data_IF_130052881570
#
_entry.id   IF_130052881570
#
_cell.length_a   1.000
_cell.length_b   1.000
_cell.length_c   1.000
_cell.angle_alpha   90.00
_cell.angle_beta   90.00
_cell.angle_gamma   90.00
#
_symmetry.space_group_name_H-M   'P 1'
#
loop_
_entity.id
_entity.type
_entity.pdbx_description
1 polymer ?
#
# COMPACT_ATOMS: atom_id res chain seq x y z
N UNK A 1 -23.73 6.97 0.29
CA UNK A 1 -23.54 6.90 -0.73
C UNK A 1 -22.89 5.41 -0.66
N UNK A 2 -23.57 4.38 -1.90
CA UNK A 2 -23.04 3.05 -1.51
C UNK A 2 -21.77 2.97 -2.22
N UNK A 3 -20.71 2.34 -1.76
CA UNK A 3 -19.50 1.79 -2.16
C UNK A 3 -19.94 0.76 -3.07
N UNK A 4 -19.63 0.89 -4.34
CA UNK A 4 -19.57 -0.50 -5.22
C UNK A 4 -18.30 -1.46 -4.72
N UNK A 5 -17.83 -2.57 -4.17
CA UNK A 5 -17.10 -3.68 -3.85
C UNK A 5 -17.22 -4.19 -5.33
N UNK A 6 -16.35 -4.13 -5.80
CA UNK A 6 -15.50 -4.87 -6.59
C UNK A 6 -15.33 -6.19 -6.09
N UNK A 7 -16.26 -7.50 -6.77
CA UNK A 7 -15.42 -8.89 -6.46
C UNK A 7 -15.06 -9.09 -8.41
N UNK A 8 -14.22 -9.01 -8.07
CA UNK A 8 -12.83 -9.89 -9.15
C UNK A 8 -13.34 -11.66 -9.32
N UNK A 9 -14.31 -12.01 -9.76
CA UNK A 9 -14.39 -13.18 -10.41
C UNK A 9 -13.16 -14.15 -10.34
N UNK A 10 -12.54 -14.52 -9.55
CA UNK A 10 -10.95 -15.58 -10.00
C UNK A 10 -11.08 -16.84 -10.34
N UNK A 11 -12.18 -16.95 -11.25
CA UNK A 11 -12.16 -18.70 -12.01
C UNK A 11 -10.94 -18.54 -12.96
N UNK A 12 -10.57 -17.81 -13.38
CA UNK A 12 -8.80 -18.26 -13.87
C UNK A 12 -7.19 -17.56 -13.90
N UNK A 13 -7.24 -17.63 -12.38
CA UNK A 13 -6.12 -16.62 -11.88
C UNK A 13 -5.28 -17.77 -10.82
N UNK A 14 -4.25 -18.65 -11.44
CA UNK A 14 -3.45 -19.10 -10.48
C UNK A 14 -2.58 -17.71 -9.84
N UNK A 15 -2.80 -18.13 -8.44
CA UNK A 15 -2.06 -17.54 -7.85
C UNK A 15 -1.71 -15.58 -7.43
N UNK A 16 -2.81 -14.76 -7.35
CA UNK A 16 -2.68 -13.54 -6.70
C UNK A 16 -4.13 -13.58 -6.08
N UNK A 17 -3.92 -13.88 -4.73
CA UNK A 17 -5.67 -13.41 -3.89
C UNK A 17 -4.94 -12.18 -2.90
N UNK A 18 -5.44 -11.19 -3.51
CA UNK A 18 -6.19 -10.39 -3.16
C UNK A 18 -6.77 -10.08 -1.83
N UNK A 19 -6.48 -9.79 -0.50
CA UNK A 19 -7.54 -9.99 0.50
C UNK A 19 -8.66 -8.73 0.85
N UNK A 20 -9.75 -9.31 0.99
CA UNK A 20 -10.74 -7.85 0.74
C UNK A 20 -10.51 -8.18 2.49
N UNK A 21 -10.30 -6.84 3.45
CA UNK A 21 -10.88 -6.90 4.49
C UNK A 21 -12.16 -6.38 4.83
N UNK A 22 -12.79 -7.31 5.36
CA UNK A 22 -14.60 -6.64 5.46
C UNK A 22 -14.78 -5.72 7.04
N UNK A 23 -14.76 -4.53 6.41
CA UNK A 23 -15.09 -3.77 8.23
C UNK A 23 -16.57 -3.45 8.45
N UNK A 24 -17.27 -4.59 9.33
CA UNK A 24 -18.42 -4.18 9.35
C UNK A 24 -18.63 -2.85 10.73
N UNK A 25 -18.93 -1.58 9.74
CA UNK A 25 -19.44 -0.71 10.59
C UNK A 25 -20.92 -0.77 11.33
N UNK A 26 -20.99 -0.71 12.30
CA UNK A 26 -22.40 -0.39 12.94
C UNK A 26 -22.51 0.84 13.47
N UNK A 27 -23.04 2.16 12.61
CA UNK A 27 -23.43 3.54 13.13
C UNK A 27 -25.08 3.10 14.01
N UNK A 28 -24.75 3.65 14.81
CA UNK A 28 -25.83 4.24 15.68
C UNK A 28 -26.12 5.27 15.56
N UNK A 29 -27.39 5.73 15.16
CA UNK A 29 -28.17 7.23 14.97
C UNK A 29 -28.41 7.20 16.47
N UNK A 30 -28.04 8.16 17.38
CA UNK A 30 -29.09 8.79 17.96
C UNK A 30 -29.19 10.46 17.38
N UNK A 31 -30.49 10.66 17.25
CA UNK A 31 -31.64 12.32 16.57
C UNK A 31 -31.50 12.86 18.39
N UNK A 32 -31.01 14.29 17.47
CA UNK A 32 -31.26 14.96 18.47
C UNK A 32 -32.20 16.31 17.70
N UNK A 33 -33.80 16.21 18.08
CA UNK A 33 -34.37 17.23 17.68
C UNK A 33 -34.33 18.51 18.39
N UNK A 34 -34.38 19.65 17.44
CA UNK A 34 -34.58 20.65 17.77
C UNK A 34 -35.56 21.66 16.92
N UNK A 35 -37.06 21.81 17.75
CA UNK A 35 -37.63 22.26 17.45
C UNK A 35 -37.82 24.12 16.99
N UNK A 36 -38.17 24.86 15.78
CA UNK A 36 -39.17 25.64 15.90
C UNK A 36 -38.49 27.04 14.82
N UNK A 37 -39.61 26.95 14.26
CA UNK A 37 -40.01 28.64 13.27
C UNK A 37 -39.86 28.41 12.10
N UNK A 38 -41.58 28.80 11.21
CA UNK A 38 -41.12 28.30 9.82
C UNK A 38 -40.77 29.98 9.56
N UNK A 39 -40.41 30.11 8.25
CA UNK A 39 -40.29 30.86 7.39
C UNK A 39 -40.72 31.02 6.17
N UNK A 40 -41.55 32.09 5.40
CA UNK A 40 -42.25 31.78 4.03
C UNK A 40 -41.23 31.99 2.89
N UNK A 41 -41.83 31.23 1.74
CA UNK A 41 -41.54 31.05 0.57
C UNK A 41 -41.11 32.07 -0.34
N UNK A 42 -39.93 32.47 -0.49
CA UNK A 42 -39.22 33.44 -1.34
C UNK A 42 -39.03 32.29 -2.67
N UNK A 43 -39.84 33.24 -3.63
CA UNK A 43 -39.57 32.63 -5.34
C UNK A 43 -38.00 33.04 -6.01
N UNK A 44 -37.45 31.72 -5.23
CA UNK A 44 -36.30 32.34 -5.87
C UNK A 44 -35.72 31.59 -7.54
N UNK A 45 -35.62 32.03 -8.43
CA UNK A 45 -35.38 31.16 -9.78
C UNK A 45 -34.55 30.40 -9.60
N UNK A 46 -34.91 28.76 -10.09
CA UNK A 46 -34.15 27.96 -10.42
C UNK A 46 -32.36 28.43 -10.81
N UNK A 47 -31.26 28.38 -10.37
CA UNK A 47 -30.57 28.48 -10.98
C UNK A 47 -30.25 27.51 -11.65
N UNK A 48 -30.00 27.57 -13.62
CA UNK A 48 -29.72 26.79 -14.75
C UNK A 48 -28.84 25.19 -13.92
N UNK A 49 -28.97 24.68 -14.19
CA UNK A 49 -27.76 23.59 -13.84
C UNK A 49 -26.72 23.55 -14.43
N UNK A 50 -25.88 23.92 -14.02
CA UNK A 50 -24.49 24.50 -14.73
C UNK A 50 -24.15 22.73 -14.30
N UNK A 51 -23.20 22.76 -16.00
CA UNK A 51 -22.92 21.40 -16.43
C UNK A 51 -22.09 20.80 -15.66
N UNK A 52 -22.35 19.63 -14.71
CA UNK A 52 -21.08 18.97 -13.99
C UNK A 52 -20.40 17.86 -15.46
N UNK A 53 -20.15 18.68 -16.11
CA UNK A 53 -19.47 18.10 -17.13
C UNK A 53 -17.83 18.28 -17.80
N UNK A 54 -17.16 19.67 -16.89
CA UNK A 54 -16.29 20.05 -16.34
C UNK A 54 -15.14 19.21 -15.08
N UNK A 55 -15.23 17.83 -15.38
CA UNK A 55 -14.94 17.35 -14.61
C UNK A 55 -14.63 15.55 -14.93
N UNK A 56 -14.87 15.35 -16.27
CA UNK A 56 -14.73 14.05 -16.97
C UNK A 56 -13.87 14.44 -18.02
N UNK A 57 -13.14 13.12 -18.36
CA UNK A 57 -12.28 13.23 -19.39
C UNK A 57 -13.07 13.43 -20.44
N UNK A 58 -12.46 12.91 -21.83
CA UNK A 58 -12.98 12.38 -23.25
C UNK A 58 -14.01 12.08 -22.94
N UNK A 59 -14.94 11.99 -24.15
CA UNK A 59 -16.33 10.93 -24.12
C UNK A 59 -16.03 10.12 -25.06
N UNK A 60 -16.15 9.08 -25.56
CA UNK A 60 -16.30 7.94 -26.51
C UNK A 60 -17.91 7.55 -26.79
N UNK A 61 -18.06 7.18 -27.80
CA UNK A 61 -19.33 6.12 -28.86
C UNK A 61 -19.19 4.81 -28.11
N UNK A 62 -18.33 4.43 -28.17
CA UNK A 62 -17.56 2.59 -27.27
C UNK A 62 -16.59 2.54 -26.49
N UNK A 63 -16.91 1.86 -25.56
CA UNK A 63 -15.47 1.19 -24.84
C UNK A 63 -14.62 0.92 -25.97
N UNK A 64 -14.35 0.29 -26.82
CA UNK A 64 -13.24 -0.26 -27.98
C UNK A 64 -12.92 1.50 -28.48
N UNK A 65 -14.09 2.16 -28.38
CA UNK A 65 -13.58 4.24 -29.08
C UNK A 65 -12.62 4.46 -28.28
N UNK A 66 -12.51 4.39 -26.95
CA UNK A 66 -11.78 4.72 -25.72
C UNK A 66 -10.18 4.08 -25.61
N UNK A 67 -10.59 2.91 -25.63
CA UNK A 67 -9.10 1.82 -25.53
C UNK A 67 -8.07 2.57 -26.83
N UNK A 68 -9.34 2.69 -27.97
CA UNK A 68 -8.50 2.81 -29.34
C UNK A 68 -7.42 4.23 -29.39
N UNK A 69 -8.13 5.61 -28.67
CA UNK A 69 -7.86 6.70 -28.51
C UNK A 69 -7.12 6.70 -27.46
N UNK A 70 -6.80 5.86 -26.00
CA UNK A 70 -5.79 5.52 -25.56
C UNK A 70 -4.48 4.89 -25.91
N UNK A 71 -4.32 3.79 -26.61
CA UNK A 71 -3.68 3.08 -27.52
C UNK A 71 -2.45 3.97 -28.47
N UNK A 72 -3.49 4.53 -29.05
CA UNK A 72 -2.76 6.33 -30.08
C UNK A 72 -2.18 7.18 -29.55
N UNK A 73 -2.55 7.88 -27.48
CA UNK A 73 -2.34 8.52 -27.36
C UNK A 73 -0.93 7.63 -26.42
N UNK A 74 -0.92 6.86 -26.41
CA UNK A 74 0.32 6.05 -25.59
C UNK A 74 1.51 5.99 -26.47
N UNK A 75 1.31 5.17 -27.59
CA UNK A 75 2.06 4.96 -28.90
C UNK A 75 2.51 5.99 -29.58
N UNK A 76 2.04 7.44 -29.32
CA UNK A 76 2.57 8.81 -29.61
C UNK A 76 3.48 9.39 -28.72
N UNK A 77 3.55 8.87 -27.73
CA UNK A 77 3.43 9.41 -26.22
C UNK A 77 3.22 10.66 -25.99
N UNK A 78 1.74 11.21 -26.50
CA UNK A 78 1.08 12.39 -26.27
C UNK A 78 0.53 12.32 -24.69
N UNK A 79 0.90 13.12 -23.84
CA UNK A 79 0.57 13.49 -22.73
C UNK A 79 -0.30 14.44 -22.54
N UNK A 80 -0.45 15.27 -23.79
CA UNK A 80 -1.78 16.53 -23.87
C UNK A 80 -3.39 15.59 -24.08
N UNK A 81 -3.11 14.26 -25.34
CA UNK A 81 -3.85 13.69 -26.03
C UNK A 81 -4.29 12.59 -24.20
N UNK A 82 -3.43 12.70 -23.63
CA UNK A 82 -3.74 11.54 -22.02
C UNK A 82 -4.30 12.70 -21.29
N UNK A 83 -4.44 13.36 -21.26
CA UNK A 83 -4.27 14.95 -20.29
C UNK A 83 -6.27 15.20 -20.53
N UNK A 84 -6.95 14.99 -22.15
CA UNK A 84 -8.01 15.24 -22.48
C UNK A 84 -8.53 13.74 -22.29
N UNK A 85 -8.18 12.51 -22.66
CA UNK A 85 -8.81 11.34 -22.38
C UNK A 85 -9.23 11.17 -20.78
N UNK A 86 -8.40 11.72 -20.00
CA UNK A 86 -7.92 10.82 -18.20
C UNK A 86 -8.90 12.11 -17.75
N UNK A 87 -8.91 13.06 -18.33
CA UNK A 87 -9.72 14.77 -17.93
C UNK A 87 -8.81 15.21 -16.79
N UNK A 88 -9.31 16.54 -15.92
CA UNK A 88 -8.04 17.12 -14.98
C UNK A 88 -7.80 16.41 -13.97
N UNK A 89 -7.94 15.39 -13.62
CA UNK A 89 -7.83 14.74 -12.57
C UNK A 89 -6.21 13.30 -13.36
N UNK A 90 -6.12 13.59 -14.07
CA UNK A 90 -4.57 12.66 -15.19
C UNK A 90 -3.58 12.63 -14.30
N UNK A 91 -3.00 14.27 -13.96
CA UNK A 91 -2.31 14.19 -12.94
C UNK A 91 -1.86 13.26 -11.17
N UNK A 92 -2.81 12.87 -11.42
CA UNK A 92 -3.25 12.32 -9.83
C UNK A 92 -3.11 11.13 -9.89
N UNK A 93 -2.59 10.08 -11.12
CA UNK A 93 -2.70 8.84 -11.61
C UNK A 93 -1.12 8.83 -11.79
N UNK A 94 -0.28 10.18 -11.65
CA UNK A 94 1.38 9.67 -11.70
C UNK A 94 1.51 10.08 -10.31
N UNK A 95 3.01 9.18 -10.40
CA UNK A 95 3.50 9.67 -8.83
C UNK A 95 4.21 10.88 -8.36
N UNK A 96 4.35 11.49 -9.02
CA UNK A 96 5.27 13.20 -9.35
C UNK A 96 6.53 12.59 -9.57
N UNK A 97 7.02 11.77 -9.57
CA UNK A 97 8.58 11.55 -9.77
C UNK A 97 8.87 11.06 -11.62
N UNK A 98 9.08 12.60 -12.21
CA UNK A 98 9.40 12.00 -13.53
C UNK A 98 10.37 11.03 -14.02
N UNK A 99 11.01 10.34 -13.57
CA UNK A 99 12.22 9.15 -13.78
C UNK A 99 11.34 8.05 -13.80
N UNK A 100 10.31 7.90 -12.37
CA UNK A 100 9.67 7.06 -12.22
C UNK A 100 8.04 6.76 -13.04
N UNK A 101 7.74 8.22 -13.31
CA UNK A 101 5.87 7.92 -14.21
C UNK A 101 7.28 7.62 -15.64
N UNK A 102 8.17 8.01 -16.25
CA UNK A 102 8.49 7.90 -17.35
C UNK A 102 8.71 6.06 -17.58
N UNK A 103 9.21 5.19 -16.67
CA UNK A 103 9.73 4.41 -16.21
C UNK A 103 8.37 3.23 -16.38
N UNK A 104 7.23 3.52 -15.85
CA UNK A 104 6.00 3.25 -15.58
C UNK A 104 5.04 3.61 -17.06
N UNK A 105 5.55 4.80 -17.79
CA UNK A 105 4.44 4.82 -18.83
C UNK A 105 5.00 3.93 -19.88
N UNK A 106 6.75 3.44 -20.03
CA UNK A 106 7.31 2.37 -20.94
C UNK A 106 6.26 1.48 -20.29
N UNK A 107 6.57 0.43 -19.32
CA UNK A 107 5.96 -0.70 -19.08
C UNK A 107 4.73 -0.90 -19.32
N UNK A 108 3.90 0.39 -19.35
CA UNK A 108 2.29 0.15 -19.61
C UNK A 108 2.33 0.16 -21.04
N UNK A 109 3.18 1.04 -21.96
CA UNK A 109 2.93 1.45 -23.55
C UNK A 109 3.17 -0.39 -23.80
N UNK A 110 4.64 -0.92 -23.36
CA UNK A 110 5.06 -2.28 -23.63
C UNK A 110 3.81 -3.45 -23.46
N UNK A 111 3.31 -3.01 -22.25
CA UNK A 111 2.07 -4.00 -21.82
C UNK A 111 1.14 -4.29 -23.05
N UNK A 112 0.77 -3.21 -22.72
CA UNK A 112 -0.77 -2.34 -24.12
C UNK A 112 -0.18 -2.91 -25.48
N UNK A 113 0.77 -3.17 -26.02
CA UNK A 113 1.47 -3.35 -27.28
C UNK A 113 1.07 -4.85 -27.22
N UNK A 114 1.65 -5.93 -26.13
CA UNK A 114 1.85 -7.02 -26.05
C UNK A 114 0.45 -7.80 -25.81
N UNK A 115 -0.52 -6.94 -25.14
CA UNK A 115 -2.29 -7.46 -25.20
C UNK A 115 -2.56 -6.37 -24.32
N UNK A 116 -3.95 -6.54 -25.31
CA UNK A 116 -4.82 -5.43 -24.90
C UNK A 116 -6.51 -5.78 -25.17
N UNK A 117 -6.91 -5.87 -23.77
CA UNK A 117 -8.48 -6.77 -23.77
C UNK A 117 -9.47 -5.77 -23.22
N UNK A 118 -11.03 -5.94 -23.58
CA UNK A 118 -11.76 -5.56 -22.86
C UNK A 118 -12.25 -6.54 -21.74
N UNK A 119 -12.29 -6.65 -20.57
CA UNK A 119 -13.42 -7.07 -19.65
C UNK A 119 -14.13 -6.35 -19.45
N UNK A 120 -15.63 -7.01 -19.65
CA UNK A 120 -16.89 -6.35 -19.29
C UNK A 120 -17.39 -6.89 -17.86
N UNK A 121 -17.12 -5.58 -16.82
CA UNK A 121 -17.84 -6.14 -15.99
C UNK A 121 -19.36 -6.40 -15.04
N UNK A 122 -19.85 -5.20 -16.27
CA UNK A 122 -21.71 -5.24 -16.31
C UNK A 122 -22.17 -4.19 -17.40
N UNK A 123 -23.40 -3.83 -17.12
CA UNK A 123 -23.78 -3.16 -18.96
C UNK A 123 -23.15 -2.12 -18.29
N UNK A 124 -22.51 -0.96 -18.05
CA UNK A 124 -22.41 0.31 -17.94
C UNK A 124 -20.83 0.25 -17.16
N UNK A 125 -19.67 -0.64 -17.09
CA UNK A 125 -18.46 -0.57 -16.65
C UNK A 125 -18.07 -1.85 -17.59
N UNK A 126 -16.49 -1.31 -17.83
CA UNK A 126 -15.51 -2.20 -18.66
C UNK A 126 -13.72 -1.79 -17.68
N UNK A 127 -12.92 -2.71 -17.54
CA UNK A 127 -11.83 -2.67 -17.67
C UNK A 127 -10.82 -3.10 -18.81
N UNK A 128 -9.90 -2.43 -18.55
CA UNK A 128 -8.65 -2.73 -20.40
C UNK A 128 -7.86 -3.43 -19.36
N UNK A 129 -7.50 -4.91 -19.63
CA UNK A 129 -6.56 -5.68 -19.48
C UNK A 129 -5.33 -5.61 -20.60
N UNK A 130 -4.28 -5.37 -19.65
CA UNK A 130 -2.95 -5.26 -20.24
C UNK A 130 -1.90 -6.07 -19.98
N UNK A 131 -0.95 -6.84 -21.30
CA UNK A 131 0.32 -7.25 -20.92
C UNK A 131 -0.54 -9.02 -21.51
N UNK A 132 0.55 -10.13 -20.68
CA UNK A 132 0.51 -11.28 -20.75
C UNK A 132 -0.03 -11.40 -19.47
N UNK A 133 0.06 -11.05 -18.64
CA UNK A 133 -0.53 -11.76 -17.26
C UNK A 133 -2.14 -10.99 -16.93
N UNK A 134 -2.73 -10.24 -18.13
CA UNK A 134 -4.19 -9.51 -17.86
C UNK A 134 -3.93 -8.97 -16.82
N UNK A 135 -3.26 -8.14 -16.65
CA UNK A 135 -3.43 -7.02 -15.51
C UNK A 135 -4.71 -6.08 -15.88
N UNK A 136 -5.51 -5.91 -15.12
CA UNK A 136 -6.15 -4.98 -15.29
C UNK A 136 -5.52 -3.30 -15.17
N UNK A 137 -5.88 -2.33 -15.85
CA UNK A 137 -5.75 -0.92 -15.63
C UNK A 137 -6.68 -0.55 -14.62
N UNK A 138 -5.83 0.30 -13.65
CA UNK A 138 -7.02 0.51 -12.37
C UNK A 138 -8.13 1.79 -13.04
N UNK A 139 -7.93 2.43 -14.27
CA UNK A 139 -9.23 3.63 -14.27
C UNK A 139 -10.40 2.79 -15.34
N UNK A 140 -11.84 2.46 -14.58
CA UNK A 140 -12.31 1.90 -15.23
C UNK A 140 -12.79 2.42 -16.63
N UNK A 141 -13.65 1.98 -17.61
CA UNK A 141 -14.01 2.67 -18.64
C UNK A 141 -15.54 2.26 -18.07
N UNK A 142 -16.39 3.81 -17.79
CA UNK A 142 -17.94 3.92 -17.26
C UNK A 142 -18.41 3.98 -18.47
N UNK A 143 -20.02 3.98 -18.49
CA UNK A 143 -20.73 4.85 -19.14
C UNK A 143 -21.73 6.00 -18.47
N UNK A 144 -22.16 6.65 -19.21
CA UNK A 144 -23.04 7.76 -18.51
C UNK A 144 -23.46 8.62 -19.99
N UNK A 145 -25.10 8.73 -19.66
CA UNK A 145 -25.72 9.21 -20.65
C UNK A 145 -25.94 8.47 -22.42
N UNK A 146 -25.20 7.33 -22.27
CA UNK A 146 -24.71 6.71 -23.63
C UNK A 146 -23.89 7.11 -24.18
N UNK A 147 -22.69 7.59 -23.55
CA UNK A 147 -21.57 7.87 -23.64
C UNK A 147 -20.73 7.01 -22.97
N UNK A 148 -19.18 6.76 -23.38
CA UNK A 148 -18.07 6.36 -22.22
C UNK A 148 -17.09 7.33 -22.11
N UNK A 149 -16.25 6.99 -20.63
CA UNK A 149 -15.72 7.89 -20.50
C UNK A 149 -14.36 7.04 -19.44
N UNK A 150 -13.37 7.26 -19.52
CA UNK A 150 -12.50 6.72 -18.05
C UNK A 150 -12.48 7.57 -17.06
N UNK A 151 -13.00 6.30 -16.26
CA UNK A 151 -13.52 7.31 -14.56
C UNK A 151 -12.18 7.33 -13.60
N UNK A 152 -11.52 8.68 -14.15
CA UNK A 152 -10.32 8.75 -13.64
C UNK A 152 -10.00 8.75 -12.20
N UNK A 153 -11.59 9.56 -11.34
CA UNK A 153 -11.85 9.21 -9.81
C UNK A 153 -11.73 7.99 -9.40
N UNK A 154 -12.39 7.26 -9.75
CA UNK A 154 -12.10 6.03 -9.35
C UNK A 154 -11.11 4.81 -9.38
N UNK A 155 -10.60 5.51 -10.75
CA UNK A 155 -8.97 5.26 -11.10
C UNK A 155 -7.92 5.74 -9.88
N UNK A 156 -7.86 6.64 -9.86
CA UNK A 156 -7.18 6.91 -8.63
C UNK A 156 -7.31 6.77 -7.13
N UNK A 157 -8.65 5.93 -6.71
CA UNK A 157 -8.38 5.63 -5.51
C UNK A 157 -8.15 4.20 -5.58
N UNK A 158 -8.28 3.43 -6.63
CA UNK A 158 -7.47 1.86 -7.14
C UNK A 158 -5.98 2.03 -7.01
N UNK A 159 -5.80 2.95 -7.56
CA UNK A 159 -3.79 3.18 -7.67
C UNK A 159 -3.36 3.45 -6.25
N UNK A 160 -4.34 4.17 -5.73
CA UNK A 160 -3.84 4.33 -3.67
C UNK A 160 -3.60 3.43 -3.49
N UNK A 161 -4.74 2.21 -3.35
CA UNK A 161 -5.33 0.68 -3.09
C UNK A 161 -4.45 0.13 -3.31
N UNK A 162 -3.98 0.03 -4.51
CA UNK A 162 -2.71 -0.78 -5.01
C UNK A 162 -1.22 -0.33 -4.44
N UNK A 163 -1.19 0.47 -4.57
CA UNK A 163 0.13 0.68 -4.29
C UNK A 163 0.28 0.89 -2.22
N UNK A 164 -0.55 0.73 -1.67
CA UNK A 164 -0.62 0.42 0.14
C UNK A 164 -0.76 -0.86 0.25
N UNK A 165 -1.44 -1.73 -0.91
CA UNK A 165 -0.85 -3.13 -0.97
C UNK A 165 0.43 -3.49 -1.01
N UNK A 166 1.32 -3.04 -1.71
CA UNK A 166 2.48 -2.93 -2.35
C UNK A 166 3.52 -3.15 -1.71
N UNK A 167 3.02 -1.86 -0.78
CA UNK A 167 4.26 -1.56 0.34
C UNK A 167 3.52 -2.02 1.91
N UNK A 168 2.51 -2.22 2.44
CA UNK A 168 2.19 -3.43 3.29
C UNK A 168 3.10 -5.07 2.75
N UNK A 169 2.76 -5.21 1.52
CA UNK A 169 3.73 -6.59 1.69
C UNK A 169 5.22 -6.75 1.11
N UNK A 170 5.84 -5.08 1.24
CA UNK A 170 7.38 -4.56 1.54
C UNK A 170 7.61 -4.48 2.98
N UNK A 171 6.63 -4.12 3.44
CA UNK A 171 6.57 -3.98 5.28
C UNK A 171 7.01 -5.45 5.70
N UNK A 172 5.57 -6.75 5.39
CA UNK A 172 5.69 -7.66 5.79
C UNK A 172 7.15 -8.29 6.02
N UNK A 173 7.72 -7.83 3.96
CA UNK A 173 9.08 -8.86 3.63
C UNK A 173 10.13 -8.49 4.72
N UNK A 174 10.17 -7.14 4.90
CA UNK A 174 11.33 -6.69 5.99
C UNK A 174 11.00 -6.81 7.46
N UNK A 175 9.77 -7.20 7.88
CA UNK A 175 9.65 -7.96 9.29
C UNK A 175 10.26 -9.51 9.01
N UNK A 176 9.78 -10.44 7.63
CA UNK A 176 10.58 -11.38 7.74
C UNK A 176 11.97 -11.50 7.83
N UNK A 177 12.42 -10.86 7.09
CA UNK A 177 13.69 -10.71 6.52
C UNK A 177 14.60 -10.45 7.93
N UNK A 178 14.04 -9.40 8.66
CA UNK A 178 14.50 -8.90 10.10
C UNK A 178 14.77 -10.17 10.88
N UNK A 179 13.94 -10.99 10.80
CA UNK A 179 13.98 -12.34 11.97
C UNK A 179 15.23 -13.28 11.67
N UNK A 180 15.26 -13.73 10.32
CA UNK A 180 16.29 -14.45 9.68
C UNK A 180 17.85 -13.15 9.96
N UNK A 181 17.85 -12.14 9.58
CA UNK A 181 19.27 -11.62 10.18
C UNK A 181 19.48 -11.70 11.39
N UNK A 182 18.17 -11.46 12.57
CA UNK A 182 18.72 -11.71 13.75
C UNK A 182 19.11 -12.58 14.07
N UNK A 183 18.89 -13.84 13.51
CA UNK A 183 18.83 -15.14 13.66
C UNK A 183 20.39 -15.55 13.55
N UNK A 184 20.68 -14.86 11.95
CA UNK A 184 21.77 -15.19 11.89
C UNK A 184 23.34 -14.68 12.08
N UNK A 185 22.77 -12.77 13.03
CA UNK A 185 23.52 -12.34 13.94
C UNK A 185 23.92 -12.65 15.40
N UNK A 186 22.84 -13.26 15.72
CA UNK A 186 23.05 -14.33 17.05
C UNK A 186 23.50 -15.67 17.07
N UNK A 187 23.89 -16.31 16.03
CA UNK A 187 24.34 -17.44 15.70
C UNK A 187 26.43 -16.90 15.64
N UNK A 188 26.38 -15.49 15.24
CA UNK A 188 27.70 -15.38 14.49
C UNK A 188 27.93 -14.99 16.56
N UNK A 189 27.48 -14.51 17.10
CA UNK A 189 27.54 -13.41 18.63
C UNK A 189 26.85 -14.03 19.61
N UNK A 190 27.48 -15.27 20.21
CA UNK A 190 27.08 -16.40 20.84
C UNK A 190 25.64 -16.09 21.84
N UNK A 191 24.97 -15.93 20.87
CA UNK A 191 23.53 -15.67 21.17
C UNK A 191 22.90 -14.32 21.70
N UNK A 192 23.77 -13.28 21.22
CA UNK A 192 23.68 -11.86 21.07
C UNK A 192 22.95 -11.43 19.90
N UNK A 193 21.48 -10.61 20.12
CA UNK A 193 21.20 -10.09 18.17
C UNK A 193 21.59 -8.61 18.85
N UNK A 194 21.30 -8.06 17.55
CA UNK A 194 21.83 -6.87 16.95
C UNK A 194 20.71 -5.95 17.91
N UNK A 195 21.27 -4.84 17.66
CA UNK A 195 19.82 -3.82 18.47
C UNK A 195 19.66 -2.53 17.28
N UNK A 196 20.52 -2.72 16.58
CA UNK A 196 20.43 -1.97 14.97
C UNK A 196 20.62 -2.41 13.57
N UNK A 197 20.19 -1.66 13.16
CA UNK A 197 20.07 -2.21 11.81
C UNK A 197 21.51 -1.96 10.87
N UNK A 198 22.29 -0.71 11.05
CA UNK A 198 22.89 -0.63 10.72
C UNK A 198 24.61 -0.62 10.94
N UNK A 199 25.62 -1.12 11.02
CA UNK A 199 26.67 -1.32 11.53
C UNK A 199 27.40 -0.06 12.17
N UNK A 200 28.32 0.13 12.53
CA UNK A 200 29.43 1.13 13.00
C UNK A 200 30.16 1.56 12.25
N UNK A 201 30.75 1.99 11.46
CA UNK A 201 31.77 1.99 10.45
C UNK A 201 32.70 0.94 11.40
N UNK A 202 33.05 -0.06 10.35
CA UNK A 202 34.45 -0.64 11.03
C UNK A 202 33.95 -1.71 11.97
N UNK A 203 32.70 -1.36 12.31
CA UNK A 203 32.45 -3.02 13.66
C UNK A 203 31.40 -3.73 12.76
N UNK A 204 31.08 -4.87 13.07
CA UNK A 204 29.69 -5.96 13.37
C UNK A 204 28.78 -6.13 14.01
N UNK A 205 28.23 -4.91 14.88
CA UNK A 205 27.57 -3.97 15.43
C UNK A 205 25.82 -4.24 15.50
N UNK A 206 25.61 -4.36 14.05
CA UNK A 206 23.98 -4.08 12.89
C UNK A 206 23.86 -5.38 12.73
N UNK A 207 22.63 -5.35 12.24
CA UNK A 207 22.40 -6.46 10.85
C UNK A 207 23.37 -6.15 9.32
N UNK A 208 23.10 -5.08 8.74
CA UNK A 208 24.30 -4.49 7.87
C UNK A 208 25.57 -4.17 8.38
N UNK A 209 26.32 -5.72 7.97
CA UNK A 209 27.89 -5.44 7.91
C UNK A 209 28.29 -5.41 6.25
N UNK A 210 28.92 -4.86 5.90
CA UNK A 210 29.22 -4.97 4.97
C UNK A 210 30.89 -5.44 4.38
N UNK A 211 31.32 -6.52 4.30
CA UNK A 211 32.27 -7.20 4.20
C UNK A 211 33.17 -7.24 2.53
N UNK A 212 33.81 -7.01 2.32
CA UNK A 212 34.15 -7.50 0.99
C UNK A 212 34.50 -8.83 0.52
N UNK A 213 34.31 -9.43 1.48
CA UNK A 213 34.34 -11.16 1.47
C UNK A 213 33.07 -12.00 1.29
N UNK A 214 31.86 -11.24 1.61
CA UNK A 214 30.74 -12.04 2.07
C UNK A 214 29.19 -10.82 1.27
N UNK A 215 29.36 -10.34 -0.48
CA UNK A 215 28.50 -9.94 -1.27
C UNK A 215 27.24 -10.84 -0.89
N UNK A 216 27.52 -11.82 -1.11
CA UNK A 216 25.77 -12.84 -1.04
C UNK A 216 25.51 -12.87 0.43
N UNK A 217 26.08 -12.88 1.16
CA UNK A 217 25.60 -13.04 2.67
C UNK A 217 24.73 -12.02 3.03
N UNK A 218 24.70 -11.02 2.82
CA UNK A 218 24.10 -9.78 3.44
C UNK A 218 22.78 -9.15 2.99
N UNK A 219 22.56 -9.88 1.90
CA UNK A 219 21.11 -9.10 1.11
C UNK A 219 19.64 -8.98 2.18
N UNK A 220 19.92 -9.32 3.00
CA UNK A 220 18.63 -9.44 4.12
C UNK A 220 19.46 -7.64 5.34
N UNK A 221 20.63 -7.72 5.34
CA UNK A 221 20.92 -7.03 6.38
C UNK A 221 20.95 -5.34 5.15
N UNK A 222 21.20 -5.44 3.99
CA UNK A 222 21.54 -4.52 3.02
C UNK A 222 19.84 -3.96 2.97
N UNK A 223 18.95 -4.87 2.39
CA UNK A 223 17.78 -4.10 2.81
C UNK A 223 17.13 -3.30 3.68
N UNK A 224 17.63 -4.30 5.04
CA UNK A 224 17.03 -3.27 6.47
C UNK A 224 17.75 -2.18 6.69
N UNK A 225 19.48 -2.01 6.26
CA UNK A 225 20.09 -0.91 6.37
C UNK A 225 19.53 0.70 5.23
N UNK A 226 18.88 -0.13 4.35
CA UNK A 226 17.94 0.36 2.86
C UNK A 226 16.98 1.19 4.13
N UNK A 227 15.67 0.33 4.60
CA UNK A 227 14.54 0.41 5.65
C UNK A 227 15.11 1.37 6.68
N UNK A 228 16.57 1.48 7.21
CA UNK A 228 16.38 2.29 8.30
C UNK A 228 17.42 3.58 8.23
N UNK A 229 18.05 4.00 7.32
CA UNK A 229 18.66 4.77 6.47
C UNK A 229 17.86 6.20 6.75
N UNK A 230 16.40 5.85 6.60
CA UNK A 230 15.00 6.67 6.72
C UNK A 230 14.42 6.33 7.88
N UNK A 231 14.92 5.61 9.43
CA UNK A 231 13.82 5.36 10.50
C UNK A 231 14.72 6.14 11.33
N UNK A 232 16.00 6.56 11.40
CA UNK A 232 16.23 7.61 12.95
C UNK A 232 17.05 9.04 12.92
N UNK A 233 16.99 9.56 11.99
CA UNK A 233 17.60 10.40 11.29
C UNK A 233 16.41 11.78 11.34
N UNK A 234 16.02 12.82 11.68
CA UNK A 234 14.89 14.11 11.75
C UNK A 234 15.00 14.02 9.80
N UNK A 235 14.45 13.77 9.24
CA UNK A 235 14.48 13.94 7.75
C UNK A 235 14.31 12.64 6.76
N UNK A 236 14.16 11.39 7.79
CA UNK A 236 14.51 10.49 7.07
C UNK A 236 13.19 10.02 6.11
N UNK A 237 13.09 9.76 4.85
CA UNK A 237 12.56 9.02 4.45
C UNK A 237 11.96 7.95 4.43
N UNK A 238 10.80 7.24 4.95
CA UNK A 238 10.01 6.14 4.96
C UNK A 238 10.40 5.01 4.04
N UNK A 239 10.57 3.83 4.02
CA UNK A 239 11.11 2.65 3.04
C UNK A 239 10.06 1.99 2.34
N UNK A 240 9.22 2.09 1.60
CA UNK A 240 8.01 1.99 0.75
C UNK A 240 7.14 2.18 1.61
N UNK A 241 7.12 3.76 2.46
CA UNK A 241 5.85 3.84 3.05
C UNK A 241 5.95 3.91 4.91
N UNK A 242 7.25 2.64 4.80
CA UNK A 242 7.25 2.46 6.21
C UNK A 242 8.20 2.78 7.20
N UNK A 243 7.91 2.71 8.56
CA UNK A 243 9.37 3.50 9.60
C UNK A 243 9.35 1.57 10.12
N UNK A 244 10.53 1.77 10.44
CA UNK A 244 10.83 0.27 11.48
C UNK A 244 11.67 0.64 12.40
N UNK A 245 11.06 0.06 13.77
CA UNK A 245 11.99 -0.07 14.76
C UNK A 245 11.84 -0.90 15.80
N UNK A 246 13.08 -1.48 15.97
CA UNK A 246 13.60 -2.78 17.24
C UNK A 246 12.99 -2.43 18.63
N UNK A 247 12.27 -3.22 18.95
CA UNK A 247 11.74 -3.52 20.47
C UNK A 247 12.55 -4.41 21.19
N UNK A 248 12.30 -3.62 22.14
CA UNK A 248 13.56 -4.75 23.61
C UNK A 248 12.61 -5.34 24.58
N UNK A 249 11.64 -5.20 24.29
CA UNK A 249 10.83 -6.26 25.52
C UNK A 249 9.46 -6.56 24.75
N UNK A 250 9.21 -7.45 24.96
CA UNK A 250 7.25 -8.24 24.96
C UNK A 250 6.48 -7.94 26.12
N UNK A 251 5.02 -7.91 25.98
CA UNK A 251 3.95 -7.56 26.95
C UNK A 251 3.47 -8.62 27.22
N UNK A 252 2.61 -8.90 28.23
CA UNK A 252 1.79 -9.99 28.71
C UNK A 252 0.71 -10.58 28.06
N UNK A 253 0.76 -10.39 26.63
CA UNK A 253 0.04 -10.83 25.22
C UNK A 253 0.92 -11.83 24.26
N UNK A 254 2.32 -11.51 24.46
CA UNK A 254 3.23 -12.69 23.67
C UNK A 254 3.57 -13.83 25.04
N UNK A 255 3.85 -14.79 24.12
CA UNK A 255 4.13 -16.04 24.14
C UNK A 255 5.44 -16.15 25.45
N UNK A 256 5.17 -17.05 26.53
CA UNK A 256 5.88 -16.23 27.46
C UNK A 256 6.11 -14.81 28.75
N UNK A 257 4.63 -14.36 28.39
CA UNK A 257 4.47 -13.24 29.03
C UNK A 257 5.29 -11.87 28.79
N UNK A 258 5.00 -10.92 29.89
CA UNK A 258 5.94 -10.30 29.86
C UNK A 258 7.35 -10.28 30.28
N UNK A 259 8.70 -9.52 29.70
CA UNK A 259 9.56 -9.90 30.05
C UNK A 259 10.32 -8.73 29.17
N UNK A 260 11.74 -8.50 29.59
CA UNK A 260 12.66 -7.54 28.80
C UNK A 260 13.89 -8.45 28.11
N UNK A 261 14.13 -8.20 26.23
CA UNK A 261 14.64 -8.87 26.20
C UNK A 261 16.18 -8.39 26.41
N UNK A 262 16.74 -7.63 27.03
CA UNK A 262 17.65 -7.02 27.35
C UNK A 262 18.14 -7.72 28.76
N UNK A 263 19.20 -7.84 28.05
CA UNK A 263 20.18 -9.07 29.76
C UNK A 263 22.11 -8.35 29.77
N UNK A 264 21.99 -7.58 31.06
CA UNK A 264 23.30 -6.89 30.54
C UNK A 264 23.52 -5.73 29.37
N UNK A 265 22.32 -5.16 29.31
CA UNK A 265 22.26 -4.14 27.65
C UNK A 265 22.14 -4.61 26.28
N UNK A 266 22.32 -5.82 26.75
CA UNK A 266 22.24 -6.74 25.27
C UNK A 266 20.77 -7.24 24.83
N UNK A 267 20.76 -7.30 23.90
CA UNK A 267 19.39 -8.33 23.35
C UNK A 267 20.11 -9.87 23.13
N UNK A 268 19.74 -10.73 24.73
CA UNK A 268 19.80 -11.75 24.73
C UNK A 268 19.04 -12.91 24.98
N UNK A 269 17.64 -12.32 25.36
CA UNK A 269 16.12 -12.91 25.72
C UNK A 269 15.72 -12.88 24.81
N UNK A 270 15.21 -12.31 23.78
CA UNK A 270 14.55 -12.50 22.10
C UNK A 270 14.93 -10.97 21.48
N UNK A 271 14.18 -10.98 20.56
CA UNK A 271 14.14 -9.87 19.47
C UNK A 271 12.96 -9.43 19.08
N UNK A 272 12.23 -8.05 18.56
CA UNK A 272 10.83 -8.00 17.95
C UNK A 272 11.22 -6.73 17.15
N UNK A 273 10.19 -6.40 16.22
CA UNK A 273 10.37 -5.13 15.31
C UNK A 273 8.63 -4.73 15.12
N UNK A 274 8.35 -3.37 15.04
CA UNK A 274 7.23 -2.58 14.69
C UNK A 274 7.91 -2.13 13.44
N UNK A 275 6.98 -2.86 12.51
CA UNK A 275 6.89 -1.41 11.25
C UNK A 275 5.31 -0.78 11.02
N UNK A 276 5.67 0.63 10.55
CA UNK A 276 4.17 1.46 10.63
C UNK A 276 4.03 2.55 9.61
N UNK A 277 3.13 2.73 9.32
CA UNK A 277 3.21 3.71 7.55
C UNK A 277 2.98 5.07 8.59
N UNK A 278 3.63 5.74 7.21
CA UNK A 278 3.97 7.49 7.51
C UNK A 278 2.62 8.28 7.66
N UNK A 279 1.84 7.55 6.24
CA UNK A 279 0.90 7.96 6.38
C UNK A 279 -0.36 7.34 5.93
N UNK A 280 -1.25 6.76 7.53
CA UNK A 280 -2.51 6.40 6.89
C UNK A 280 -3.35 6.55 5.86
N UNK A 281 -3.78 5.42 5.25
CA UNK A 281 -4.58 5.63 4.04
C UNK A 281 -3.91 5.86 2.41
N UNK A 282 -2.89 6.37 2.90
CA UNK A 282 -1.55 6.71 1.52
C UNK A 282 -0.52 6.43 1.57
N UNK A 283 0.25 5.62 2.55
CA UNK A 283 1.60 4.72 2.59
C UNK A 283 1.41 3.40 3.07
N UNK A 284 -0.03 3.63 3.54
CA UNK A 284 -0.32 1.79 4.37
C UNK A 284 -1.30 2.13 5.04
N UNK A 285 -2.52 1.27 5.66
CA UNK A 285 -3.62 0.98 6.98
C UNK A 285 -2.86 0.12 7.85
N UNK A 286 -2.40 -1.00 8.01
CA UNK A 286 -1.53 -1.78 8.91
C UNK A 286 -0.36 -1.47 9.78
N UNK A 287 -0.28 -1.38 10.30
CA UNK A 287 0.68 -1.57 11.01
C UNK A 287 1.33 -2.82 11.60
N UNK A 288 2.44 -3.32 11.67
CA UNK A 288 2.80 -4.80 11.36
C UNK A 288 3.92 -4.92 13.13
N UNK A 289 3.72 -6.07 13.73
CA UNK A 289 4.95 -6.46 14.60
C UNK A 289 5.24 -7.76 14.83
N UNK A 290 6.21 -8.33 14.65
CA UNK A 290 7.18 -9.37 14.47
C UNK A 290 8.32 -9.51 15.99
N UNK A 291 8.01 -11.00 16.49
CA UNK A 291 9.27 -11.17 16.99
C UNK A 291 10.35 -12.39 16.36
N UNK A 292 11.18 -13.22 17.09
CA UNK A 292 11.91 -14.07 17.30
C UNK A 292 11.05 -15.03 16.62
N UNK A 293 9.61 -15.91 17.02
CA UNK A 293 9.36 -16.98 16.19
C UNK A 293 8.74 -16.54 14.40
N UNK A 294 9.02 -15.15 14.06
CA UNK A 294 8.73 -14.91 12.79
C UNK A 294 6.92 -15.08 12.58
N UNK A 295 6.34 -14.76 13.94
CA UNK A 295 5.19 -14.50 13.38
C UNK A 295 4.32 -13.41 13.03
N UNK A 296 4.05 -12.72 11.99
CA UNK A 296 3.98 -11.35 11.73
C UNK A 296 1.98 -11.16 12.31
N UNK A 297 2.22 -10.45 13.07
CA UNK A 297 0.53 -9.81 13.30
C UNK A 297 0.24 -8.48 13.16
N UNK A 298 -0.84 -7.94 12.30
CA UNK A 298 -1.43 -6.72 11.74
C UNK A 298 -2.39 -6.41 12.58
N UNK A 299 -2.35 -4.75 12.55
CA UNK A 299 -3.44 -3.77 13.62
C UNK A 299 -3.89 -2.94 12.58
N UNK A 300 -4.88 -2.23 12.19
CA UNK A 300 -5.22 -0.66 12.15
C UNK A 300 -5.63 0.00 13.14
N UNK A 301 -4.74 1.11 13.15
CA UNK A 301 -5.08 2.02 14.14
C UNK A 301 -6.20 3.56 13.39
N UNK A 302 -6.21 3.31 12.64
CA UNK A 302 -7.14 4.64 12.07
C UNK A 302 -5.99 5.71 11.48
N UNK A 303 -6.62 7.06 11.38
CA UNK A 303 -6.35 7.84 11.32
C UNK A 303 -5.32 8.36 12.19
N UNK A 304 -4.88 8.02 13.40
CA UNK A 304 -3.63 8.28 14.12
C UNK A 304 -2.70 7.30 14.50
N UNK A 305 -2.63 6.44 13.32
CA UNK A 305 -1.51 4.96 13.31
C UNK A 305 0.10 6.12 13.44
N UNK A 306 0.27 6.82 13.00
CA UNK A 306 1.69 7.33 13.32
C UNK A 306 2.09 7.99 14.49
N UNK A 307 0.70 8.11 15.35
CA UNK A 307 0.77 8.69 16.85
C UNK A 307 1.04 7.47 17.71
N UNK A 308 -0.02 6.65 17.62
CA UNK A 308 0.01 5.45 18.24
C UNK A 308 1.18 4.25 18.26
N UNK A 309 1.44 3.98 16.96
CA UNK A 309 2.23 3.44 15.89
C UNK A 309 3.72 3.58 16.61
N UNK A 310 3.90 4.87 16.75
CA UNK A 310 5.16 5.09 17.13
C UNK A 310 5.70 5.34 18.80
N UNK A 311 4.99 5.19 19.58
CA UNK A 311 4.76 4.64 20.77
C UNK A 311 4.76 3.24 21.11
N UNK A 312 4.99 2.30 19.97
CA UNK A 312 5.25 1.03 20.94
C UNK A 312 6.57 0.82 21.00
N UNK A 313 6.82 0.20 22.29
CA UNK A 313 7.51 0.13 23.01
C UNK A 313 7.82 -1.79 23.12
N UNK A 314 6.94 -1.94 23.20
CA UNK A 314 6.88 -4.02 23.22
C UNK A 314 6.19 -4.40 22.43
N UNK A 315 6.44 -5.89 21.72
CA UNK A 315 6.12 -6.97 21.29
C UNK A 315 4.93 -7.24 22.11
N UNK A 316 3.62 -7.14 21.96
CA UNK A 316 1.79 -7.50 22.46
C UNK A 316 1.40 -7.74 21.92
N UNK A 317 1.39 -8.71 20.86
CA UNK A 317 -0.08 -9.52 20.02
C UNK A 317 -1.18 -9.35 20.72
N UNK A 318 -2.00 -8.86 21.35
CA UNK A 318 -3.26 -8.79 22.03
C UNK A 318 -4.34 -9.14 21.21
N UNK A 319 -5.65 -9.32 21.83
CA UNK A 319 -6.81 -9.61 20.66
C UNK A 319 -7.15 -8.30 19.71
N UNK A 320 -6.51 -7.17 20.12
CA UNK A 320 -6.85 -6.08 18.44
C UNK A 320 -5.70 -6.76 17.22
N UNK A 321 -4.84 -7.40 17.95
CA UNK A 321 -3.74 -7.77 16.36
C UNK A 321 -4.39 -9.05 16.18
N UNK A 322 -4.16 -9.41 14.57
CA UNK A 322 -4.70 -10.30 13.93
C UNK A 322 -3.43 -11.01 13.23
N UNK A 323 -3.20 -12.22 13.11
CA UNK A 323 -1.75 -12.85 12.45
C UNK A 323 -2.30 -12.73 10.52
N UNK A 324 -0.98 -12.75 10.08
CA UNK A 324 -1.22 -11.68 9.04
C UNK A 324 -0.91 -13.77 8.49
N UNK A 325 -1.65 -14.16 7.47
CA UNK A 325 -1.39 -15.43 6.71
C UNK A 325 -0.54 -15.38 5.10
N UNK A 326 -0.03 -16.22 5.27
CA UNK A 326 0.61 -16.60 3.83
C UNK A 326 -0.31 -16.59 2.60
N UNK A 327 -1.18 -16.69 2.44
CA UNK A 327 -2.10 -16.62 1.09
C UNK A 327 -1.89 -15.17 0.46
N UNK A 328 -1.05 -14.93 -0.44
CA UNK A 328 -1.00 -13.90 -1.11
C UNK A 328 0.24 -13.17 -0.95
N UNK A 329 1.75 -13.69 -0.37
CA UNK A 329 2.53 -12.79 -1.31
C UNK A 329 3.21 -13.42 -1.96
N UNK A 330 3.58 -12.43 -3.01
CA UNK A 330 4.60 -13.43 -3.92
C UNK A 330 5.85 -13.90 -3.25
N UNK A 331 6.39 -14.58 -3.49
CA UNK A 331 8.02 -15.20 -3.01
C UNK A 331 8.35 -14.41 -4.46
N UNK A 332 9.68 -13.80 -3.85
CA UNK A 332 10.64 -12.95 -4.72
C UNK A 332 10.95 -14.17 -5.35
N UNK A 333 10.82 -14.59 -6.63
CA UNK A 333 12.17 -15.25 -7.57
C UNK A 333 13.16 -15.25 -6.90
N UNK A 334 13.24 -16.50 -6.55
CA UNK A 334 14.99 -17.01 -5.94
C UNK A 334 16.11 -16.65 -7.11
#
# INVERSE_FOLDING_TARGET
>A
MKSSRIFINLSSLSTVTLLAVTVFALSDARANEWSGVPAQPTQGTAPAAASTQSQQGQMFASPDDAVKALRSAVEANDQNALAQIFGPDFSSLQTGDKMQDAKNARHFANALEEKCSLEKQNDNEYYVDVGTNDWPMPVPIMQSNGQWYFDTAAGKEEVIDRHIGMDEMAAIGVCRAYVGAQHQFGNMNNGAYAQKFESTPGQKDGLDWTSAENEQGNRLGHLLAEAQQVGEHKGAQPYHGYYFKILTMQGSAAPGGKMSYLQDGNLKNGFALVAYPEHWNQSGVMTFIVDQDGKVYQRDFGDRTYHAASKITEYNPDKNWTLVTDQGIPVADR
#
